data_IF_830062709831
#
_entry.id   IF_830062709831
#
_cell.length_a   1.000
_cell.length_b   1.000
_cell.length_c   1.000
_cell.angle_alpha   90.00
_cell.angle_beta   90.00
_cell.angle_gamma   90.00
#
_symmetry.space_group_name_H-M   'P 1'
#
loop_
_entity.id
_entity.type
_entity.pdbx_description
1 polymer ?
#
# COMPACT_ATOMS: atom_id res chain seq x y z
N UNK A 1 -6.82 10.92 16.83
CA UNK A 1 -5.61 11.39 15.73
C UNK A 1 -5.05 9.69 15.45
N UNK A 2 -4.75 9.56 14.22
CA UNK A 2 -3.78 8.00 13.88
C UNK A 2 -2.66 8.27 14.87
N UNK A 3 -1.75 9.11 15.14
CA UNK A 3 -0.75 9.09 16.21
C UNK A 3 -1.49 8.75 17.41
N UNK A 4 -2.92 8.78 18.23
CA UNK A 4 -3.13 8.23 19.13
C UNK A 4 -3.26 6.82 18.83
N UNK A 5 -4.07 5.92 17.81
CA UNK A 5 -4.16 4.73 17.40
C UNK A 5 -2.73 3.85 17.23
N UNK A 6 -1.98 4.33 16.20
CA UNK A 6 -0.70 3.42 15.84
C UNK A 6 0.68 3.91 16.77
N UNK A 7 1.24 5.05 17.11
CA UNK A 7 1.60 5.74 17.90
C UNK A 7 1.31 5.52 19.44
N UNK A 8 0.38 5.06 19.83
CA UNK A 8 0.57 5.45 21.31
C UNK A 8 0.72 6.43 21.75
N UNK A 9 0.43 7.86 21.40
CA UNK A 9 0.98 8.51 22.08
C UNK A 9 2.44 9.38 21.60
N UNK A 10 3.12 8.53 21.03
CA UNK A 10 4.42 8.96 20.65
C UNK A 10 4.54 9.48 20.04
N UNK A 11 5.61 10.42 19.63
CA UNK A 11 6.08 11.51 18.68
C UNK A 11 6.75 10.38 17.79
N UNK A 12 6.82 10.73 16.54
CA UNK A 12 7.56 10.93 15.59
C UNK A 12 9.11 11.07 15.33
N UNK A 13 10.01 10.55 15.47
CA UNK A 13 11.25 11.42 16.08
C UNK A 13 11.43 12.49 15.07
N UNK A 14 11.77 13.35 15.60
CA UNK A 14 12.13 14.67 14.42
C UNK A 14 13.45 14.47 13.59
N UNK A 15 13.76 13.36 13.15
CA UNK A 15 14.89 12.97 12.96
C UNK A 15 14.36 12.40 11.55
N UNK A 16 13.19 12.02 11.38
CA UNK A 16 12.50 11.17 10.44
C UNK A 16 12.03 12.59 9.36
N UNK A 17 12.76 12.30 8.18
CA UNK A 17 12.35 13.19 7.05
C UNK A 17 11.05 12.53 6.49
N UNK A 18 9.86 13.34 6.50
CA UNK A 18 8.32 13.67 6.02
C UNK A 18 8.68 13.74 4.57
N UNK A 19 7.58 12.65 3.76
CA UNK A 19 7.63 13.00 2.45
C UNK A 19 6.06 12.96 1.97
N UNK A 20 5.77 13.76 1.00
CA UNK A 20 3.82 13.92 1.09
C UNK A 20 2.96 12.74 -0.24
N UNK A 21 3.76 11.89 -0.63
CA UNK A 21 3.60 10.89 -1.03
C UNK A 21 4.80 9.83 -1.29
N UNK A 22 4.22 8.60 -1.55
CA UNK A 22 4.64 7.63 -1.97
C UNK A 22 5.74 7.39 -3.07
N UNK A 23 5.16 8.24 -3.82
CA UNK A 23 6.41 8.51 -5.00
C UNK A 23 7.51 9.46 -4.84
N UNK A 24 7.53 10.41 -3.60
CA UNK A 24 8.48 11.72 -3.29
C UNK A 24 8.78 10.53 -1.98
N UNK A 25 8.47 9.40 -1.71
CA UNK A 25 9.41 8.86 -0.83
C UNK A 25 10.22 7.93 -1.60
N UNK A 26 9.92 7.37 -2.74
CA UNK A 26 10.82 6.31 -4.03
C UNK A 26 11.65 7.32 -4.10
N UNK A 27 11.89 8.55 -4.57
CA UNK A 27 12.79 9.43 -4.74
C UNK A 27 13.87 9.61 -4.08
N UNK A 28 13.37 9.91 -2.72
CA UNK A 28 14.68 10.54 -1.77
C UNK A 28 14.86 9.27 -1.40
N UNK A 29 14.37 7.83 -1.43
CA UNK A 29 15.06 6.87 -0.96
C UNK A 29 16.30 6.04 -2.15
N UNK A 30 15.71 6.83 -3.41
CA UNK A 30 17.04 6.17 -4.28
C UNK A 30 17.75 6.70 -4.27
N UNK A 31 17.85 8.01 -3.83
CA UNK A 31 19.18 9.23 -3.82
C UNK A 31 19.44 9.19 -2.93
N UNK A 32 19.25 8.44 -1.84
CA UNK A 32 19.73 8.31 -0.40
C UNK A 32 20.15 6.96 0.11
N UNK A 33 21.62 6.74 0.03
CA UNK A 33 22.26 5.28 0.32
C UNK A 33 21.40 5.11 1.55
N UNK A 34 21.60 5.56 2.62
CA UNK A 34 21.48 5.72 3.77
C UNK A 34 19.60 5.41 4.02
N UNK A 35 18.92 5.85 3.29
CA UNK A 35 17.41 5.83 3.54
C UNK A 35 17.13 4.49 4.07
N UNK A 36 15.88 4.71 4.69
CA UNK A 36 15.02 3.36 5.13
C UNK A 36 13.33 3.91 4.94
N UNK A 37 12.32 3.39 4.11
CA UNK A 37 11.10 4.01 3.86
C UNK A 37 10.28 2.79 3.93
N UNK A 38 9.01 3.28 3.98
CA UNK A 38 7.79 2.58 4.13
C UNK A 38 7.25 2.66 2.57
N UNK A 39 6.97 2.14 1.83
CA UNK A 39 5.83 2.34 0.48
C UNK A 39 4.92 1.19 0.26
N UNK A 40 4.02 1.20 -0.86
CA UNK A 40 2.90 0.36 -1.37
C UNK A 40 3.60 -0.20 -2.38
N UNK A 41 3.31 -1.35 -2.16
CA UNK A 41 4.15 -2.47 -3.54
C UNK A 41 4.27 -2.06 -4.89
N UNK A 42 2.76 -1.39 -5.05
CA UNK A 42 2.75 -0.67 -6.37
C UNK A 42 3.40 -0.02 -6.66
N UNK A 43 4.37 0.50 -5.63
CA UNK A 43 5.62 1.98 -5.99
C UNK A 43 6.80 1.00 -6.19
N UNK A 44 7.07 -0.14 -6.09
CA UNK A 44 8.47 -0.68 -5.96
C UNK A 44 8.76 -0.38 -7.69
N UNK A 45 10.62 -0.09 -7.50
CA UNK A 45 10.71 -0.06 -9.35
C UNK A 45 12.37 -0.66 -8.73
N UNK A 46 13.08 -0.86 -10.23
CA UNK A 46 14.39 -1.10 -10.37
C UNK A 46 15.39 0.23 -9.36
N UNK A 47 15.24 1.78 -9.10
CA UNK A 47 15.82 2.39 -8.09
C UNK A 47 15.69 2.37 -6.68
N UNK A 48 14.72 1.18 -6.74
CA UNK A 48 15.06 0.74 -4.92
C UNK A 48 14.65 -0.86 -4.57
N UNK A 49 15.31 -0.93 -3.65
CA UNK A 49 15.39 -2.37 -3.07
C UNK A 49 14.45 -2.80 -1.94
N UNK A 50 13.38 -3.62 -2.08
CA UNK A 50 12.77 -4.32 -1.33
C UNK A 50 13.22 -5.19 -0.12
N UNK A 51 13.10 -5.07 1.29
CA UNK A 51 13.75 -5.71 2.07
C UNK A 51 12.75 -6.96 2.40
N UNK A 52 12.76 -7.73 2.87
CA UNK A 52 12.29 -8.72 3.45
C UNK A 52 11.87 -8.70 5.36
N UNK A 53 10.70 -9.43 5.35
CA UNK A 53 10.31 -9.17 6.65
C UNK A 53 10.35 -10.45 7.46
N UNK A 54 11.23 -10.29 8.93
CA UNK A 54 11.02 -12.01 9.43
C UNK A 54 11.48 -13.17 8.07
N UNK A 55 12.27 -12.78 7.23
CA UNK A 55 12.66 -13.64 6.17
C UNK A 55 11.55 -13.94 4.83
N UNK A 56 10.58 -13.22 5.16
CA UNK A 56 9.64 -13.42 4.05
C UNK A 56 9.92 -12.15 2.50
N UNK A 57 9.68 -12.22 1.51
CA UNK A 57 10.16 -11.50 0.31
C UNK A 57 8.62 -10.87 0.16
N UNK A 58 8.90 -9.38 -0.17
CA UNK A 58 7.98 -8.87 -0.70
C UNK A 58 7.28 -9.62 -2.10
N UNK A 59 6.03 -10.10 -2.03
CA UNK A 59 5.44 -10.17 -3.46
C UNK A 59 4.03 -10.28 -3.73
N UNK A 60 3.48 -10.44 -4.95
CA UNK A 60 1.82 -10.25 -4.95
C UNK A 60 1.45 -11.68 -4.07
N UNK A 61 2.06 -12.71 -4.21
CA UNK A 61 1.84 -13.98 -4.13
C UNK A 61 1.60 -13.96 -2.55
N UNK A 62 2.78 -13.43 -1.67
CA UNK A 62 2.89 -13.32 -0.13
C UNK A 62 2.56 -12.62 0.60
N UNK A 63 1.74 -11.41 -0.36
CA UNK A 63 0.67 -10.37 0.27
C UNK A 63 -0.88 -11.09 0.01
N UNK A 64 -0.98 -12.15 -0.85
CA UNK A 64 -2.52 -12.49 -1.24
C UNK A 64 -2.25 -13.80 -0.42
N UNK A 65 -1.32 -14.66 -0.02
CA UNK A 65 -1.72 -15.62 1.36
C UNK A 65 -1.56 -15.14 2.51
N UNK A 66 -1.63 -13.44 2.67
CA UNK A 66 -1.29 -13.26 4.25
C UNK A 66 -0.02 -13.83 5.10
N UNK A 67 1.15 -14.14 4.24
CA UNK A 67 2.32 -14.35 4.58
C UNK A 67 3.31 -13.22 4.75
N UNK A 68 3.25 -12.46 4.01
CA UNK A 68 3.92 -10.73 4.33
C UNK A 68 3.41 -10.17 4.93
N UNK A 69 3.97 -10.16 6.47
CA UNK A 69 3.43 -9.60 7.96
C UNK A 69 2.88 -7.80 7.18
N UNK A 70 3.61 -7.54 6.60
CA UNK A 70 3.43 -5.68 6.19
C UNK A 70 2.50 -5.54 5.04
N UNK A 71 1.11 -6.40 4.51
CA UNK A 71 0.16 -6.40 4.15
C UNK A 71 -0.96 -5.89 4.36
N UNK A 72 -2.25 -5.40 3.76
CA UNK A 72 -3.51 -5.19 4.25
C UNK A 72 -4.15 -5.01 3.49
N UNK A 73 -5.19 -5.24 3.57
CA UNK A 73 -7.03 -5.14 2.15
C UNK A 73 -7.35 -3.72 2.58
N UNK A 74 -7.18 -2.99 1.07
CA UNK A 74 -7.77 -2.34 0.72
C UNK A 74 -9.65 -1.98 0.55
N UNK A 75 -10.38 -1.11 1.43
CA UNK A 75 -11.41 -1.12 1.45
C UNK A 75 -12.10 0.11 0.93
N UNK A 76 -13.25 0.24 -0.01
CA UNK A 76 -14.25 1.13 0.02
C UNK A 76 -15.28 1.58 0.79
N UNK A 77 -15.72 2.37 1.35
CA UNK A 77 -16.02 3.08 1.99
C UNK A 77 -17.39 3.49 1.81
N UNK A 78 -19.20 3.16 2.16
CA UNK A 78 -20.04 3.64 1.65
C UNK A 78 -20.41 4.28 2.77
N UNK A 79 -21.46 5.65 3.17
CA UNK A 79 -22.37 6.00 4.50
C UNK A 79 -23.42 4.57 4.62
N UNK A 80 -23.93 4.46 2.98
CA UNK A 80 -25.40 3.34 3.31
C UNK A 80 -24.86 2.63 2.33
N UNK A 81 -25.98 1.53 2.15
CA UNK A 81 -26.22 0.64 1.33
C UNK A 81 -25.90 1.03 -0.54
N UNK A 82 -24.65 1.04 -0.72
CA UNK A 82 -25.10 1.99 -2.04
C UNK A 82 -25.92 1.21 -3.43
N UNK A 83 -26.57 2.70 -3.84
CA UNK A 83 -27.20 2.58 -5.13
C UNK A 83 -27.03 2.93 -6.32
N UNK A 84 -27.71 2.83 -7.48
CA UNK A 84 -27.48 3.75 -8.50
C UNK A 84 -26.42 3.13 -9.25
N UNK A 85 -25.27 4.73 -9.79
CA UNK A 85 -24.07 4.72 -9.96
C UNK A 85 -23.44 4.24 -8.97
N UNK A 86 -23.32 4.57 -7.70
CA UNK A 86 -22.21 4.45 -7.01
C UNK A 86 -21.95 2.68 -6.58
N UNK A 87 -23.49 2.01 -6.82
CA UNK A 87 -23.62 0.56 -6.63
C UNK A 87 -22.76 0.30 -7.85
N UNK A 88 -23.19 0.50 -8.95
CA UNK A 88 -22.61 0.31 -10.41
C UNK A 88 -21.27 0.07 -10.57
N UNK A 89 -20.24 1.49 -9.93
CA UNK A 89 -18.67 1.70 -9.91
C UNK A 89 -18.66 0.45 -8.80
N UNK A 90 -18.61 0.41 -7.86
CA UNK A 90 -18.51 -0.65 -7.01
C UNK A 90 -18.38 -2.09 -7.57
N UNK A 91 -19.59 -2.71 -8.48
CA UNK A 91 -19.51 -3.69 -8.96
C UNK A 91 -19.06 -3.41 -10.21
N UNK A 92 -18.33 -3.05 -10.52
CA UNK A 92 -16.89 -2.45 -11.82
C UNK A 92 -15.80 -2.72 -10.91
N UNK A 93 -15.79 -2.70 -9.81
CA UNK A 93 -13.87 -2.41 -9.42
C UNK A 93 -13.80 -3.58 -8.58
N UNK A 94 -14.79 -4.67 -8.11
CA UNK A 94 -15.29 -5.92 -8.45
C UNK A 94 -14.94 -7.21 -9.10
N UNK A 95 -15.32 -6.48 -10.31
CA UNK A 95 -15.52 -7.18 -11.33
C UNK A 95 -13.98 -8.06 -12.20
N UNK A 96 -14.10 -9.02 -12.87
CA UNK A 96 -12.75 -9.28 -13.60
C UNK A 96 -11.70 -8.03 -14.10
N UNK A 97 -12.29 -7.16 -14.65
CA UNK A 97 -12.10 -6.00 -15.55
C UNK A 97 -11.36 -5.06 -14.78
N UNK A 98 -12.21 -4.96 -13.49
CA UNK A 98 -11.66 -3.83 -12.68
C UNK A 98 -10.42 -4.55 -12.09
N UNK A 99 -10.86 -5.90 -11.56
CA UNK A 99 -9.46 -6.49 -10.85
C UNK A 99 -8.24 -6.94 -11.87
N UNK A 100 -8.24 -7.08 -13.30
CA UNK A 100 -7.64 -6.98 -14.15
C UNK A 100 -6.43 -5.40 -14.05
N UNK A 101 -7.62 -4.24 -14.16
CA UNK A 101 -6.61 -2.84 -13.94
C UNK A 101 -5.73 -2.84 -12.64
N UNK A 102 -6.57 -3.13 -11.75
CA UNK A 102 -5.83 -3.50 -10.02
C UNK A 102 -4.51 -4.17 -10.62
N UNK A 103 -4.33 -5.35 -10.81
CA UNK A 103 -3.18 -5.94 -10.61
C UNK A 103 -1.92 -5.53 -12.10
N UNK A 104 -2.47 -4.58 -13.06
CA UNK A 104 -1.55 -3.90 -14.22
C UNK A 104 -1.54 -2.41 -13.45
N UNK A 105 -1.94 -2.26 -12.76
CA UNK A 105 -1.22 -0.69 -11.73
C UNK A 105 -0.34 -1.32 -10.49
N UNK A 106 -0.11 -2.74 -10.29
CA UNK A 106 0.95 -3.08 -9.64
C UNK A 106 0.38 -3.56 -8.10
N UNK A 107 -1.02 -3.74 -7.88
CA UNK A 107 -1.82 -3.88 -6.70
C UNK A 107 -1.83 -5.20 -6.51
N UNK A 108 -2.48 -5.75 -5.78
CA UNK A 108 -2.97 -7.11 -5.60
C UNK A 108 -4.13 -7.24 -5.86
N UNK A 109 -4.46 -8.11 -6.46
CA UNK A 109 -5.86 -8.66 -7.12
C UNK A 109 -6.75 -9.54 -5.87
N UNK A 110 -7.89 -9.18 -5.93
CA UNK A 110 -8.87 -10.06 -4.99
C UNK A 110 -8.91 -11.64 -5.24
N UNK A 111 -9.19 -11.86 -6.47
CA UNK A 111 -8.82 -13.30 -7.28
C UNK A 111 -8.21 -13.12 -8.46
#
# INVERSE_FOLDING_TARGET
CWSDLVLKKQRVSPKAQLQASSGAVVETASTNRNALAYVGMGYLNSSVKAVHVNGIAPSMETAKSGEYPISRPLFMYTDSVPTGETARYLRFVLSPEGQKIVEETGYVPLR
#
